data_IF_730858960082
#
_entry.id   IF_730858960082
#
_cell.length_a   1.000
_cell.length_b   1.000
_cell.length_c   1.000
_cell.angle_alpha   90.00
_cell.angle_beta   90.00
_cell.angle_gamma   90.00
#
_symmetry.space_group_name_H-M   'P 1'
#
loop_
_entity.id
_entity.type
_entity.pdbx_description
1 polymer ?
#
# COMPACT_ATOMS: atom_id res chain seq x y z
N UNK A 1 6.99 -3.55 -27.11
CA UNK A 1 7.14 -2.22 -26.77
C UNK A 1 7.77 -1.75 -24.92
N UNK A 2 7.92 -0.51 -25.31
CA UNK A 2 8.36 -0.02 -24.03
C UNK A 2 7.45 0.47 -23.32
N UNK A 3 7.94 0.36 -22.02
CA UNK A 3 6.87 0.58 -20.53
C UNK A 3 6.31 1.94 -20.41
N UNK A 4 5.21 1.84 -20.25
CA UNK A 4 5.03 3.21 -19.32
C UNK A 4 5.51 3.55 -18.66
N UNK A 5 4.95 4.77 -18.34
CA UNK A 5 5.24 5.43 -16.93
C UNK A 5 5.25 4.47 -16.01
N UNK A 6 3.61 4.62 -16.00
CA UNK A 6 3.13 3.55 -15.05
C UNK A 6 3.87 2.30 -14.67
N UNK A 7 3.86 1.71 -15.80
CA UNK A 7 4.45 0.23 -15.62
C UNK A 7 5.64 0.01 -14.95
N UNK A 8 6.32 1.37 -15.08
CA UNK A 8 8.14 1.46 -15.15
C UNK A 8 8.02 2.10 -13.11
N UNK A 9 7.09 2.26 -12.60
CA UNK A 9 6.57 2.99 -11.11
C UNK A 9 6.57 1.41 -10.59
N UNK A 10 5.22 1.18 -11.21
CA UNK A 10 5.59 -0.20 -10.39
C UNK A 10 5.92 -1.69 -10.98
N UNK A 11 6.83 -1.50 -12.25
CA UNK A 11 8.10 -2.01 -11.83
C UNK A 11 9.18 -1.84 -10.42
N UNK A 12 9.50 -0.85 -10.72
CA UNK A 12 10.48 -0.64 -9.66
C UNK A 12 10.04 -1.18 -8.59
N UNK A 13 8.74 -0.59 -7.65
CA UNK A 13 7.87 -0.64 -6.56
C UNK A 13 7.65 -2.14 -6.14
N UNK A 14 7.64 -2.94 -7.09
CA UNK A 14 7.83 -4.77 -7.10
C UNK A 14 8.50 -5.43 -7.20
N UNK A 15 10.05 -4.56 -7.64
CA UNK A 15 11.72 -5.19 -8.31
C UNK A 15 11.05 -5.93 -9.41
N UNK A 16 10.38 -5.88 -10.13
CA UNK A 16 9.93 -7.11 -11.27
C UNK A 16 9.66 -6.10 -12.31
N UNK A 17 9.19 -6.63 -13.57
CA UNK A 17 8.80 -6.25 -14.68
C UNK A 17 7.33 -6.03 -14.67
N UNK A 18 6.70 -5.31 -14.78
CA UNK A 18 4.98 -5.61 -15.08
C UNK A 18 4.43 -5.18 -16.29
N UNK A 19 3.53 -5.21 -16.55
CA UNK A 19 2.09 -5.00 -17.57
C UNK A 19 0.85 -4.85 -17.23
N UNK A 20 0.28 -3.69 -17.52
CA UNK A 20 -0.93 -3.60 -17.66
C UNK A 20 -2.26 -5.20 -17.42
N UNK A 21 -2.65 -5.36 -16.75
CA UNK A 21 -3.38 -6.65 -16.47
C UNK A 21 -2.75 -7.64 -15.31
N UNK A 22 -1.25 -7.13 -14.79
CA UNK A 22 -0.79 -8.08 -14.26
C UNK A 22 -1.57 -7.69 -12.58
N UNK A 23 -1.59 -8.29 -11.59
CA UNK A 23 -1.93 -8.30 -9.92
C UNK A 23 -0.47 -8.13 -9.71
N UNK A 24 -0.35 -7.12 -8.75
CA UNK A 24 0.90 -7.39 -8.12
C UNK A 24 1.29 -6.96 -6.88
N UNK A 25 1.62 -6.57 -5.79
CA UNK A 25 1.77 -6.40 -4.49
C UNK A 25 3.15 -5.49 -4.85
N UNK A 26 2.81 -3.95 -4.38
CA UNK A 26 3.85 -3.23 -4.64
C UNK A 26 3.72 -2.18 -3.36
N UNK A 27 5.55 -1.66 -2.86
CA UNK A 27 5.60 -1.41 -1.77
C UNK A 27 4.74 0.04 -1.89
N UNK A 28 4.36 0.84 -0.83
CA UNK A 28 3.57 2.39 -0.39
C UNK A 28 4.58 2.95 0.04
N UNK A 29 5.28 3.89 -0.62
CA UNK A 29 6.07 5.14 -0.30
C UNK A 29 5.50 5.98 0.78
N UNK A 30 3.99 6.61 0.77
CA UNK A 30 3.70 7.17 1.45
C UNK A 30 1.97 6.97 1.52
N UNK A 31 1.23 6.82 2.81
CA UNK A 31 -0.49 7.15 2.87
C UNK A 31 -0.72 8.20 3.46
N UNK A 32 -1.62 9.06 3.08
CA UNK A 32 -2.60 10.30 3.79
C UNK A 32 -4.02 9.74 3.88
N UNK A 33 -4.32 10.69 5.13
CA UNK A 33 -5.77 10.65 5.52
C UNK A 33 -6.14 11.71 5.78
N UNK A 34 -7.43 11.97 5.46
CA UNK A 34 -8.04 13.30 6.08
C UNK A 34 -9.09 13.23 6.84
N UNK A 35 -9.45 13.89 7.58
CA UNK A 35 -10.49 14.47 8.46
C UNK A 35 -11.83 13.26 9.04
N UNK A 36 -12.21 13.05 7.87
CA UNK A 36 -13.30 11.88 7.41
C UNK A 36 -12.34 10.68 7.62
N UNK A 37 -11.95 10.02 6.57
CA UNK A 37 -11.17 8.95 6.36
C UNK A 37 -10.52 8.39 7.53
N UNK A 38 -9.71 9.49 8.33
CA UNK A 38 -8.73 8.99 9.34
C UNK A 38 -9.25 7.99 10.12
N UNK A 39 -10.72 8.42 10.43
CA UNK A 39 -11.30 7.73 11.40
C UNK A 39 -11.40 6.33 11.07
N UNK A 40 -12.23 6.26 10.26
CA UNK A 40 -12.59 4.57 9.62
C UNK A 40 -11.42 3.99 9.03
N UNK A 41 -10.11 4.18 8.84
CA UNK A 41 -8.82 3.47 8.39
C UNK A 41 -8.43 3.39 9.43
N UNK A 42 -8.69 3.72 11.03
CA UNK A 42 -8.22 3.19 12.35
C UNK A 42 -9.27 2.11 12.75
N UNK A 43 -10.54 2.32 12.83
CA UNK A 43 -11.46 1.28 12.72
C UNK A 43 -11.04 -0.17 12.16
N UNK A 44 -11.00 -0.04 10.53
CA UNK A 44 -10.68 -0.86 9.73
C UNK A 44 -9.33 -1.78 10.25
N UNK A 45 -8.53 -1.02 10.62
CA UNK A 45 -7.07 -1.19 11.12
C UNK A 45 -7.41 -2.25 12.60
N UNK A 46 -8.10 -1.47 13.63
CA UNK A 46 -8.25 -2.20 14.95
C UNK A 46 -8.92 -3.35 14.57
N UNK A 47 -9.91 -3.49 13.22
CA UNK A 47 -10.13 -4.74 13.29
C UNK A 47 -9.33 -6.19 12.67
N UNK A 48 -8.54 -5.57 11.76
CA UNK A 48 -7.55 -6.57 11.22
C UNK A 48 -6.45 -7.01 12.40
N UNK A 49 -5.84 -6.32 13.20
CA UNK A 49 -5.18 -6.48 14.08
C UNK A 49 -5.49 -7.23 15.18
N UNK A 50 -6.71 -7.67 15.32
CA UNK A 50 -7.70 -8.62 16.08
C UNK A 50 -7.00 -9.35 16.50
N UNK A 51 -6.20 -9.28 17.69
CA UNK A 51 -6.00 -10.53 18.70
C UNK A 51 -4.17 -10.57 18.04
N UNK A 52 -3.81 -9.41 17.69
CA UNK A 52 -2.24 -9.16 17.57
C UNK A 52 -1.68 -8.71 18.80
N UNK A 53 -0.49 -9.53 19.72
CA UNK A 53 0.02 -9.21 20.52
C UNK A 53 1.02 -7.28 20.90
N UNK A 54 1.24 -7.23 19.62
CA UNK A 54 1.64 -5.71 19.70
C UNK A 54 1.33 -5.41 17.94
N UNK A 55 0.07 -4.47 17.91
CA UNK A 55 -0.42 -4.25 16.50
C UNK A 55 0.49 -2.57 16.45
N UNK A 56 0.70 -2.78 15.02
CA UNK A 56 1.32 -1.41 15.11
C UNK A 56 1.10 -1.13 13.46
N UNK A 57 1.25 0.18 13.29
CA UNK A 57 1.39 0.00 11.50
C UNK A 57 3.10 -0.16 11.18
N UNK A 58 3.17 -0.46 9.71
CA UNK A 58 4.24 -0.71 9.24
C UNK A 58 5.66 0.50 9.31
N UNK A 59 5.22 1.99 9.13
CA UNK A 59 6.04 2.72 9.06
C UNK A 59 4.90 4.43 9.48
N UNK A 60 5.67 4.90 10.54
CA UNK A 60 5.09 5.85 11.03
C UNK A 60 5.61 7.36 10.84
N UNK A 61 6.91 7.19 10.03
CA UNK A 61 7.61 8.18 9.75
C UNK A 61 7.23 9.34 8.42
#
# INVERSE_FOLDING_TARGET
MAQTISEKIFSKATNKKVKAGDFVLANIDCAMTHDITGPLAVEGFREIVKGKKNPRVWDPS
#
